data_IF_569382471668
#
_entry.id   IF_569382471668
#
_cell.length_a   1.000
_cell.length_b   1.000
_cell.length_c   1.000
_cell.angle_alpha   90.00
_cell.angle_beta   90.00
_cell.angle_gamma   90.00
#
_symmetry.space_group_name_H-M   'P 1'
#
loop_
_entity.id
_entity.type
_entity.pdbx_description
1 polymer ?
#
# COMPACT_ATOMS: atom_id res chain seq x y z
N UNK A 1 17.29 11.23 9.14
CA UNK A 1 17.02 9.68 9.03
C UNK A 1 16.32 9.45 10.34
N UNK A 2 15.01 8.93 10.58
CA UNK A 2 14.03 8.77 12.30
C UNK A 2 15.16 7.66 12.65
N UNK A 3 14.63 7.67 13.83
CA UNK A 3 15.10 6.75 14.99
C UNK A 3 14.12 5.46 14.68
N UNK A 4 13.30 5.26 14.28
CA UNK A 4 12.11 4.25 13.70
C UNK A 4 12.74 3.26 13.08
N UNK A 5 13.11 3.15 12.13
CA UNK A 5 14.18 2.28 11.53
C UNK A 5 14.82 0.88 12.22
N UNK A 6 15.79 1.09 13.65
CA UNK A 6 16.50 0.57 13.61
C UNK A 6 16.22 -0.90 14.59
N UNK A 7 14.76 -0.81 15.28
CA UNK A 7 14.40 -1.98 15.54
C UNK A 7 13.79 -2.94 14.11
N UNK A 8 12.91 -2.14 13.27
CA UNK A 8 12.48 -3.10 12.26
C UNK A 8 13.70 -3.66 11.63
N UNK A 9 15.37 -2.95 11.30
CA UNK A 9 16.30 -3.49 10.61
C UNK A 9 16.76 -5.11 11.62
N UNK A 10 16.65 -3.94 12.92
CA UNK A 10 17.11 -5.61 13.72
C UNK A 10 16.36 -6.34 13.50
N UNK A 11 15.28 -6.62 13.72
CA UNK A 11 14.29 -7.82 13.41
C UNK A 11 13.95 -8.56 12.36
N UNK A 12 14.63 -7.41 11.18
CA UNK A 12 15.06 -8.30 10.02
C UNK A 12 15.67 -9.53 9.80
N UNK A 13 16.55 -8.71 10.41
CA UNK A 13 18.31 -9.27 10.61
C UNK A 13 18.17 -10.78 11.21
N UNK A 14 17.26 -10.76 12.16
CA UNK A 14 16.84 -12.26 13.26
C UNK A 14 15.62 -12.87 12.23
N UNK A 15 14.98 -12.52 11.77
CA UNK A 15 14.39 -12.98 10.84
C UNK A 15 15.47 -13.96 9.54
N UNK A 16 16.31 -13.10 9.25
CA UNK A 16 17.05 -13.66 7.50
C UNK A 16 17.89 -14.80 8.98
N UNK A 17 18.01 -14.74 9.87
CA UNK A 17 19.31 -15.85 10.46
C UNK A 17 20.79 -14.99 10.69
N UNK A 18 20.48 -13.76 10.40
CA UNK A 18 21.90 -12.81 10.20
C UNK A 18 22.86 -12.72 11.34
N UNK A 19 21.88 -12.87 12.55
CA UNK A 19 22.11 -12.43 14.08
C UNK A 19 21.34 -13.43 14.37
N UNK A 20 21.61 -13.52 15.76
CA UNK A 20 21.11 -14.88 16.79
C UNK A 20 19.81 -13.73 17.65
N UNK A 21 19.58 -14.59 18.47
CA UNK A 21 18.48 -14.38 19.59
C UNK A 21 19.44 -13.17 20.71
N UNK A 22 20.50 -13.18 20.75
CA UNK A 22 21.51 -12.47 21.63
C UNK A 22 22.08 -10.74 20.72
N UNK A 23 21.49 -10.71 19.80
CA UNK A 23 21.88 -9.86 18.83
C UNK A 23 23.32 -10.11 18.52
N UNK A 24 23.66 -11.37 18.22
CA UNK A 24 25.30 -11.27 18.26
C UNK A 24 25.16 -11.73 16.19
N UNK A 25 26.06 -10.86 15.68
CA UNK A 25 26.11 -10.82 14.37
C UNK A 25 26.60 -12.53 13.74
N UNK A 26 26.26 -13.27 13.22
CA UNK A 26 26.38 -14.70 12.33
C UNK A 26 27.76 -14.70 11.51
N UNK A 27 28.57 -15.05 10.80
CA UNK A 27 29.75 -15.38 10.17
C UNK A 27 29.07 -14.77 8.45
N UNK A 28 27.65 -14.90 8.11
CA UNK A 28 27.04 -14.95 7.27
C UNK A 28 26.90 -13.02 6.32
N UNK A 29 26.51 -12.51 8.05
CA UNK A 29 26.37 -10.96 7.94
C UNK A 29 27.94 -10.52 7.94
N UNK A 30 29.03 -10.94 8.29
CA UNK A 30 30.18 -10.63 8.09
C UNK A 30 30.73 -10.59 6.39
N UNK A 31 30.47 -11.96 5.85
CA UNK A 31 31.00 -11.93 4.53
C UNK A 31 29.73 -10.81 3.67
N UNK A 32 28.82 -10.56 4.06
CA UNK A 32 27.88 -10.17 3.18
C UNK A 32 28.24 -8.35 3.10
N UNK A 33 29.17 -7.57 4.57
CA UNK A 33 29.18 -6.65 4.86
C UNK A 33 30.69 -6.29 3.84
N UNK A 34 31.76 -7.62 3.86
CA UNK A 34 32.99 -7.45 3.84
C UNK A 34 33.08 -7.38 2.13
N UNK A 35 31.66 -7.89 1.11
CA UNK A 35 31.37 -7.84 -0.31
C UNK A 35 31.31 -6.63 -0.92
N UNK A 36 32.14 -5.60 -0.91
CA UNK A 36 32.36 -4.29 -0.94
C UNK A 36 32.23 -4.52 -2.55
N UNK A 37 32.50 -5.39 -3.74
CA UNK A 37 32.32 -5.14 -5.61
C UNK A 37 31.50 -4.60 -5.68
N UNK A 38 31.30 -3.52 -7.33
CA UNK A 38 30.34 -3.33 -7.65
C UNK A 38 29.25 -3.92 -7.88
N UNK A 39 29.07 -4.94 -8.42
CA UNK A 39 28.77 -6.28 -8.13
C UNK A 39 28.58 -7.06 -7.29
N UNK A 40 28.05 -7.21 -6.25
CA UNK A 40 28.36 -7.79 -4.89
C UNK A 40 27.43 -9.60 -5.07
N UNK A 41 28.33 -10.51 -6.00
CA UNK A 41 27.94 -11.57 -5.73
C UNK A 41 27.63 -12.81 -4.69
N UNK A 42 28.81 -12.11 -3.70
CA UNK A 42 28.80 -13.22 -2.31
C UNK A 42 27.41 -12.65 -1.84
N UNK A 43 27.43 -11.83 -1.39
CA UNK A 43 26.47 -11.32 -0.84
C UNK A 43 24.58 -11.28 -1.41
N UNK A 44 24.84 -11.31 -2.69
CA UNK A 44 23.24 -11.49 -3.11
C UNK A 44 22.84 -13.58 -2.81
N UNK A 45 23.84 -14.16 -3.02
CA UNK A 45 24.19 -15.18 -3.14
C UNK A 45 23.88 -15.79 -1.15
N UNK A 46 24.20 -15.37 -0.48
CA UNK A 46 24.08 -15.35 0.80
C UNK A 46 22.55 -14.69 1.03
N UNK A 47 22.07 -13.86 0.50
CA UNK A 47 20.75 -13.14 0.82
C UNK A 47 19.82 -14.24 0.57
N UNK A 48 19.82 -14.73 -0.65
CA UNK A 48 18.88 -15.90 -1.66
C UNK A 48 18.87 -16.89 -0.67
N UNK A 49 20.37 -17.71 -0.25
CA UNK A 49 20.00 -18.65 0.71
C UNK A 49 19.34 -18.56 1.64
N UNK A 50 19.39 -17.05 2.76
CA UNK A 50 18.83 -16.65 3.86
C UNK A 50 17.16 -16.69 3.53
N UNK A 51 17.11 -15.69 2.59
CA UNK A 51 15.71 -15.57 2.30
C UNK A 51 14.87 -17.18 2.13
N UNK A 52 15.42 -18.26 1.26
CA UNK A 52 14.65 -19.01 0.96
C UNK A 52 14.27 -20.08 2.18
N UNK A 53 15.42 -20.20 3.03
CA UNK A 53 15.27 -20.28 4.15
C UNK A 53 14.49 -19.89 5.18
N UNK A 54 14.23 -18.64 5.02
CA UNK A 54 13.59 -18.02 6.30
C UNK A 54 11.92 -18.08 5.82
N UNK A 55 11.80 -18.44 4.06
CA UNK A 55 10.17 -18.05 3.40
C UNK A 55 9.98 -19.57 3.06
N UNK A 56 10.78 -20.41 3.53
CA UNK A 56 10.43 -21.89 3.57
C UNK A 56 9.25 -22.31 3.37
N UNK A 57 8.55 -21.98 4.60
CA UNK A 57 7.01 -22.78 4.94
C UNK A 57 6.10 -21.91 4.10
N UNK A 58 6.55 -20.43 3.67
CA UNK A 58 5.74 -19.75 2.20
C UNK A 58 5.60 -20.22 1.47
N UNK A 59 6.63 -20.42 1.18
CA UNK A 59 7.30 -20.96 -0.51
C UNK A 59 6.67 -22.45 -0.74
N UNK A 60 6.49 -23.26 0.27
CA UNK A 60 6.33 -24.52 -0.01
C UNK A 60 5.51 -25.05 -1.31
N UNK A 61 5.33 -25.72 -2.05
CA UNK A 61 4.56 -26.05 -3.36
C UNK A 61 4.53 -24.93 -4.55
N UNK A 62 5.37 -23.58 -4.06
CA UNK A 62 5.46 -22.80 -4.63
C UNK A 62 6.17 -22.45 -5.69
N UNK A 63 5.85 -22.48 -7.27
CA UNK A 63 7.20 -22.37 -8.47
C UNK A 63 7.14 -21.05 -8.92
N UNK A 64 8.49 -20.69 -8.37
CA UNK A 64 9.40 -19.07 -8.25
C UNK A 64 8.97 -18.62 -9.78
N UNK A 65 8.76 -19.33 -11.07
CA UNK A 65 9.23 -18.76 -11.90
C UNK A 65 7.87 -18.28 -12.60
N UNK A 66 6.17 -18.82 -11.60
CA UNK A 66 5.53 -18.88 -12.52
C UNK A 66 4.35 -18.08 -11.34
N UNK A 67 4.40 -17.85 -10.37
CA UNK A 67 3.69 -17.69 -9.58
C UNK A 67 2.74 -16.08 -9.68
N UNK A 68 1.75 -15.60 -8.94
CA UNK A 68 0.90 -14.87 -9.60
C UNK A 68 0.77 -13.91 -8.04
N UNK A 69 0.48 -12.66 -7.84
CA UNK A 69 0.66 -11.93 -6.71
C UNK A 69 -0.97 -12.19 -5.89
N UNK A 70 -1.59 -12.70 -6.10
CA UNK A 70 -2.47 -13.48 -4.88
C UNK A 70 -2.46 -15.06 -4.39
N UNK A 71 -1.32 -16.14 -5.27
CA UNK A 71 -0.69 -17.10 -4.87
C UNK A 71 0.31 -16.46 -3.52
N UNK A 72 1.29 -15.82 -4.38
CA UNK A 72 2.01 -15.23 -3.11
C UNK A 72 1.33 -14.33 -1.76
N UNK A 73 0.57 -13.93 -2.16
CA UNK A 73 -0.42 -13.09 -0.49
C UNK A 73 -0.91 -14.51 0.23
N UNK A 74 -1.85 -15.78 -0.65
CA UNK A 74 -2.56 -16.61 0.41
C UNK A 74 -0.48 -16.96 0.90
N UNK A 75 -0.16 -18.16 0.58
CA UNK A 75 1.20 -18.44 0.59
C UNK A 75 1.53 -17.48 2.13
N UNK A 76 1.84 -16.82 1.82
CA UNK A 76 2.01 -15.61 3.45
C UNK A 76 0.99 -15.21 4.27
N UNK A 77 -0.02 -15.83 3.95
CA UNK A 77 -0.91 -16.27 5.23
C UNK A 77 -0.15 -17.15 6.59
N UNK A 78 0.66 -18.17 6.11
CA UNK A 78 1.76 -19.06 6.87
C UNK A 78 1.72 -18.00 8.28
N UNK A 79 2.21 -16.84 8.38
CA UNK A 79 2.93 -15.90 9.20
C UNK A 79 1.80 -15.50 10.14
N UNK A 80 0.44 -15.45 9.74
CA UNK A 80 -0.49 -15.08 10.21
C UNK A 80 -0.67 -13.29 10.02
N UNK A 81 -0.14 -12.92 9.27
CA UNK A 81 -0.12 -11.17 8.72
C UNK A 81 -1.10 -11.08 7.66
N UNK A 82 -1.85 -9.65 8.10
CA UNK A 82 -2.93 -9.44 6.82
C UNK A 82 -3.00 -7.55 6.93
N UNK A 83 -3.46 -7.55 5.87
CA UNK A 83 -3.13 -5.76 5.58
C UNK A 83 -2.24 -5.33 5.03
N UNK A 84 -2.01 -4.12 5.90
CA UNK A 84 -0.82 -3.48 5.49
C UNK A 84 0.50 -4.18 5.83
N UNK A 85 0.75 -4.85 6.77
CA UNK A 85 2.21 -5.74 7.25
C UNK A 85 2.05 -7.18 6.05
N UNK A 86 0.67 -7.54 5.88
CA UNK A 86 1.31 -8.32 4.74
C UNK A 86 1.62 -7.59 3.05
N UNK A 87 1.23 -6.29 2.71
CA UNK A 87 1.89 -6.03 1.58
C UNK A 87 3.07 -5.08 1.78
N UNK A 88 3.48 -5.00 2.74
CA UNK A 88 4.54 -4.22 3.28
C UNK A 88 6.01 -5.76 3.13
N UNK A 89 5.29 -7.02 3.90
CA UNK A 89 5.77 -8.09 3.66
C UNK A 89 6.65 -8.61 2.09
N UNK A 90 5.38 -8.91 0.99
CA UNK A 90 5.11 -8.97 0.24
C UNK A 90 5.98 -8.14 -0.78
N UNK A 91 6.35 -6.91 -0.20
CA UNK A 91 6.94 -5.77 -1.26
C UNK A 91 8.43 -6.10 -1.13
N UNK A 92 8.86 -6.31 0.44
CA UNK A 92 10.00 -6.29 0.64
C UNK A 92 10.52 -7.76 -0.08
N UNK A 93 9.90 -9.12 0.50
CA UNK A 93 10.14 -10.07 -0.50
C UNK A 93 10.32 -10.12 -1.81
N UNK A 94 9.80 -9.52 -2.83
CA UNK A 94 9.51 -8.97 -4.24
C UNK A 94 10.97 -8.22 -4.11
N UNK A 95 10.91 -7.44 -3.74
CA UNK A 95 12.52 -6.25 -3.96
C UNK A 95 13.56 -7.26 -3.75
N UNK A 96 13.73 -8.01 -2.58
CA UNK A 96 14.36 -8.67 -2.47
C UNK A 96 14.81 -10.10 -3.30
N UNK A 97 14.03 -10.50 -3.86
CA UNK A 97 14.60 -11.64 -4.61
C UNK A 97 14.80 -10.38 -5.92
N UNK A 98 14.42 -9.29 -6.51
CA UNK A 98 15.34 -8.77 -7.36
C UNK A 98 16.50 -8.08 -7.13
N UNK A 99 17.09 -8.16 -5.96
CA UNK A 99 18.34 -7.46 -5.69
C UNK A 99 18.82 -8.69 -5.24
N UNK A 100 18.72 -9.77 -5.31
CA UNK A 100 19.91 -10.98 -5.37
C UNK A 100 19.60 -11.58 -7.00
N UNK A 101 18.73 -10.66 -8.21
CA UNK A 101 19.04 -11.47 -9.67
C UNK A 101 17.86 -12.70 -9.68
N UNK A 102 17.04 -13.19 -9.15
CA UNK A 102 15.75 -14.00 -9.44
C UNK A 102 15.21 -13.32 -10.57
N UNK A 103 14.78 -14.25 -11.17
CA UNK A 103 13.81 -13.76 -12.50
C UNK A 103 12.60 -13.86 -11.69
N UNK A 104 11.67 -13.10 -11.57
CA UNK A 104 10.67 -13.40 -11.44
C UNK A 104 9.69 -13.30 -12.32
N UNK A 105 8.28 -14.06 -12.60
CA UNK A 105 7.08 -14.15 -13.43
C UNK A 105 6.96 -12.73 -13.68
N UNK A 106 6.95 -12.56 -15.46
CA UNK A 106 6.44 -11.55 -15.88
C UNK A 106 4.82 -11.03 -15.00
N UNK A 107 4.14 -12.08 -14.65
CA UNK A 107 2.97 -10.96 -13.91
C UNK A 107 3.23 -10.76 -12.62
N UNK A 108 4.12 -10.59 -12.16
CA UNK A 108 4.69 -9.64 -10.42
C UNK A 108 4.89 -8.47 -10.90
N UNK A 109 5.89 -8.70 -12.37
CA UNK A 109 6.50 -6.84 -12.18
C UNK A 109 5.14 -5.85 -12.27
N UNK A 110 4.84 -5.19 -11.65
CA UNK A 110 4.24 -3.75 -11.35
C UNK A 110 4.36 -3.21 -12.90
N UNK A 111 3.02 -2.68 -13.30
CA UNK A 111 3.22 -1.58 -14.56
C UNK A 111 4.22 -0.67 -14.24
N UNK A 112 4.81 -0.24 -14.96
CA UNK A 112 5.80 0.64 -14.64
C UNK A 112 5.47 1.94 -14.47
N UNK A 113 5.49 2.27 -13.50
CA UNK A 113 4.63 4.03 -12.83
C UNK A 113 4.77 5.12 -13.98
N UNK A 114 3.54 4.46 -13.98
CA UNK A 114 3.14 5.55 -15.62
C UNK A 114 3.73 7.19 -15.20
N UNK A 115 4.76 7.62 -15.87
CA UNK A 115 4.82 9.25 -15.59
C UNK A 115 3.73 9.87 -15.55
N UNK A 116 3.14 10.82 -15.45
CA UNK A 116 2.44 11.81 -15.32
C UNK A 116 2.33 12.67 -16.29
N UNK A 117 1.63 11.94 -17.66
CA UNK A 117 2.07 13.07 -18.73
C UNK A 117 1.61 14.80 -18.28
N UNK A 118 2.38 15.48 -17.98
CA UNK A 118 1.30 16.90 -17.74
C UNK A 118 1.11 17.25 -19.29
N UNK A 119 -0.02 16.94 -19.18
CA UNK A 119 -0.86 17.66 -20.24
C UNK A 119 -0.89 19.16 -20.31
N UNK A 120 0.03 19.62 -21.41
CA UNK A 120 0.13 21.16 -22.08
C UNK A 120 -1.21 21.39 -22.12
N UNK A 121 -1.51 22.95 -21.71
CA UNK A 121 -2.68 23.59 -21.72
C UNK A 121 -2.66 24.25 -23.37
N UNK A 122 -2.82 24.01 -24.20
CA UNK A 122 -3.41 24.62 -25.37
C UNK A 122 -4.58 25.86 -24.58
N UNK A 123 -4.41 26.86 -24.78
CA UNK A 123 -5.36 28.36 -24.79
C UNK A 123 -5.66 28.16 -26.41
N UNK A 124 -7.58 28.55 -26.27
CA UNK A 124 -8.03 29.42 -27.69
C UNK A 124 -8.99 29.84 -27.10
N UNK A 125 -8.96 30.88 -27.69
CA UNK A 125 -10.33 32.06 -27.54
C UNK A 125 -12.16 31.83 -27.22
N UNK A 126 -12.32 32.63 -26.60
CA UNK A 126 -13.92 32.93 -26.20
C UNK A 126 -14.44 33.56 -28.23
N UNK A 127 -15.88 33.74 -28.14
CA UNK A 127 -16.50 34.64 -27.18
C UNK A 127 -18.03 33.89 -27.24
N UNK A 128 -19.16 34.79 -26.07
CA UNK A 128 -20.31 36.27 -26.16
C UNK A 128 -21.61 34.20 -25.80
N UNK A 129 -22.44 34.84 -25.08
CA UNK A 129 -23.77 35.12 -24.53
C UNK A 129 -25.04 34.61 -24.81
N UNK A 130 -25.78 33.25 -24.16
CA UNK A 130 -26.96 34.14 -24.18
C UNK A 130 -27.76 33.04 -23.54
N UNK A 131 -28.45 33.31 -22.26
CA UNK A 131 -29.29 32.71 -21.36
C UNK A 131 -30.56 32.52 -22.28
N UNK A 132 -30.90 31.10 -22.53
CA UNK A 132 -32.15 30.09 -21.63
C UNK A 132 -32.49 28.71 -21.89
N UNK A 133 -33.00 27.79 -21.04
CA UNK A 133 -33.11 26.45 -21.80
C UNK A 133 -33.92 26.08 -22.55
N UNK A 134 -34.00 25.17 -22.81
CA UNK A 134 -34.50 23.34 -22.16
C UNK A 134 -34.04 22.03 -22.18
N UNK A 135 -34.10 21.38 -20.82
CA UNK A 135 -34.11 20.08 -21.16
C UNK A 135 -33.20 19.09 -21.81
N UNK A 136 -31.85 18.69 -20.90
CA UNK A 136 -31.41 17.68 -21.21
C UNK A 136 -31.19 16.75 -20.05
N UNK A 137 -31.42 15.84 -19.74
CA UNK A 137 -31.68 14.29 -20.04
C UNK A 137 -30.12 14.12 -19.37
N UNK A 138 -30.16 12.63 -18.65
CA UNK A 138 -29.03 12.62 -17.60
C UNK A 138 -27.76 12.58 -18.87
N UNK A 139 -26.61 13.01 -18.15
CA UNK A 139 -25.12 11.92 -18.59
C UNK A 139 -25.04 11.00 -17.41
N UNK A 140 -24.57 10.15 -17.72
CA UNK A 140 -23.61 8.86 -17.57
C UNK A 140 -23.45 8.37 -16.21
N UNK A 141 -23.33 7.00 -16.00
CA UNK A 141 -23.11 6.66 -14.65
C UNK A 141 -21.62 6.18 -14.44
N UNK A 142 -20.82 7.10 -14.64
CA UNK A 142 -19.47 6.92 -15.02
C UNK A 142 -18.93 8.20 -13.98
N UNK A 143 -19.34 8.51 -12.76
CA UNK A 143 -18.60 9.56 -11.93
C UNK A 143 -18.15 9.15 -10.76
N UNK A 144 -16.82 8.71 -10.70
CA UNK A 144 -16.53 8.58 -10.06
C UNK A 144 -17.06 9.41 -8.63
N UNK A 145 -17.23 8.96 -7.80
CA UNK A 145 -18.20 9.35 -6.25
C UNK A 145 -16.44 10.05 -5.35
N UNK A 146 -16.19 11.47 -6.12
CA UNK A 146 -15.25 11.55 -5.47
C UNK A 146 -15.17 12.11 -3.88
N UNK A 147 -15.32 10.97 -2.90
CA UNK A 147 -15.27 11.38 -1.43
C UNK A 147 -14.52 12.89 -0.82
N UNK A 148 -15.09 13.30 -0.34
CA UNK A 148 -15.00 15.18 0.13
C UNK A 148 -13.52 14.43 0.72
N UNK A 149 -12.55 15.62 0.50
CA UNK A 149 -11.11 15.99 1.23
C UNK A 149 -11.48 15.33 2.71
N UNK A 150 -12.61 16.33 3.16
CA UNK A 150 -12.68 15.84 4.73
C UNK A 150 -13.04 14.22 5.22
N UNK A 151 -13.67 13.59 4.00
CA UNK A 151 -13.74 12.43 4.46
C UNK A 151 -12.69 11.25 4.83
N UNK A 152 -11.84 11.89 3.96
CA UNK A 152 -10.50 10.80 4.01
C UNK A 152 -9.35 11.37 5.07
N UNK A 153 -9.97 12.54 5.52
CA UNK A 153 -8.98 13.13 6.61
C UNK A 153 -9.64 12.03 8.32
N UNK A 154 -10.85 12.28 8.15
CA UNK A 154 -11.83 10.99 9.06
C UNK A 154 -11.51 9.32 9.31
N UNK A 155 -11.01 9.11 7.89
CA UNK A 155 -10.75 7.57 7.90
C UNK A 155 -9.26 7.37 8.23
N UNK A 156 -8.28 8.51 7.85
CA UNK A 156 -7.54 8.45 8.46
C UNK A 156 -7.09 8.24 9.89
N UNK A 157 -8.17 8.77 10.70
CA UNK A 157 -8.47 8.74 12.05
C UNK A 157 -8.90 7.17 12.54
N UNK A 158 -9.57 6.99 12.28
CA UNK A 158 -9.88 5.20 12.36
C UNK A 158 -8.59 4.44 11.77
N UNK A 159 -7.42 4.65 11.13
CA UNK A 159 -6.53 4.06 10.87
C UNK A 159 -5.48 4.41 11.76
N UNK A 160 -6.16 5.29 12.74
CA UNK A 160 -4.82 6.04 13.64
C UNK A 160 -4.68 4.64 15.43
N UNK A 161 -5.65 4.34 15.43
CA UNK A 161 -5.84 3.66 17.04
C UNK A 161 -5.81 2.28 16.94
N UNK A 162 -5.13 1.50 15.94
CA UNK A 162 -4.75 0.26 15.92
C UNK A 162 -5.63 -0.83 16.57
N UNK A 163 -6.17 -1.21 17.79
CA UNK A 163 -6.17 -1.94 18.86
C UNK A 163 -7.76 -1.16 19.48
N UNK A 164 -8.53 -0.74 19.26
CA UNK A 164 -9.82 -0.30 19.52
C UNK A 164 -10.08 1.27 20.02
N UNK A 165 -11.47 1.88 20.13
CA UNK A 165 -12.45 2.62 20.94
C UNK A 165 -12.55 2.46 22.28
N UNK A 166 -12.70 3.47 23.10
CA UNK A 166 -13.69 3.40 23.75
C UNK A 166 -15.12 4.12 23.92
N UNK A 167 -15.87 3.35 24.21
CA UNK A 167 -17.30 4.02 24.01
C UNK A 167 -17.75 5.57 23.46
N UNK A 168 -16.82 6.22 24.17
CA UNK A 168 -17.47 7.89 24.30
C UNK A 168 -16.23 8.15 22.80
N UNK A 169 -15.36 7.17 22.41
CA UNK A 169 -14.91 8.18 20.95
C UNK A 169 -15.12 7.21 20.27
N UNK A 170 -15.49 5.98 20.36
CA UNK A 170 -16.42 5.44 19.27
C UNK A 170 -18.21 6.38 18.61
N UNK A 171 -18.52 7.06 19.73
CA UNK A 171 -19.50 7.74 19.78
C UNK A 171 -19.73 8.70 18.90
N UNK A 172 -18.35 9.44 19.66
CA UNK A 172 -18.08 11.42 19.54
C UNK A 172 -17.43 11.08 17.73
N UNK A 173 -16.87 10.21 17.72
CA UNK A 173 -16.46 10.29 15.73
C UNK A 173 -17.75 10.12 15.11
N UNK A 174 -18.53 8.59 15.44
CA UNK A 174 -19.95 8.44 14.52
C UNK A 174 -20.51 9.88 14.71
N UNK A 175 -20.59 10.63 15.45
CA UNK A 175 -21.63 11.99 15.47
C UNK A 175 -20.83 12.93 14.51
N UNK A 176 -19.53 13.47 14.30
CA UNK A 176 -18.85 13.67 13.56
C UNK A 176 -18.78 13.29 12.00
N UNK A 177 -18.74 11.78 11.89
CA UNK A 177 -18.69 11.21 10.71
C UNK A 177 -20.41 11.44 10.15
N UNK A 178 -21.64 11.42 11.20
CA UNK A 178 -22.67 11.15 10.52
C UNK A 178 -23.04 12.94 10.08
N UNK A 179 -22.74 13.88 10.86
CA UNK A 179 -23.24 15.05 10.33
C UNK A 179 -22.31 16.26 9.10
N UNK A 180 -21.15 14.77 8.94
CA UNK A 180 -20.09 15.21 8.03
C UNK A 180 -21.31 14.59 6.89
N UNK A 181 -21.65 13.28 6.58
CA UNK A 181 -22.30 12.49 5.77
C UNK A 181 -23.92 13.81 5.37
N UNK A 182 -24.69 13.75 6.41
CA UNK A 182 -25.73 14.75 6.11
C UNK A 182 -25.19 15.91 5.54
N UNK A 183 -24.33 16.48 5.72
CA UNK A 183 -24.08 18.00 5.57
C UNK A 183 -23.76 17.44 3.65
N UNK A 184 -22.65 16.43 3.54
CA UNK A 184 -22.53 16.42 1.77
C UNK A 184 -23.25 15.40 1.20
N UNK A 185 -24.17 14.91 1.83
CA UNK A 185 -25.54 14.24 1.32
C UNK A 185 -26.41 14.68 1.79
N UNK A 186 -27.07 15.53 1.57
CA UNK A 186 -28.63 16.22 2.56
C UNK A 186 -30.14 15.40 1.69
N UNK A 187 -30.44 14.65 2.53
CA UNK A 187 -31.73 14.42 2.54
C UNK A 187 -32.44 14.82 1.50
N UNK A 188 -33.25 14.20 0.29
CA UNK A 188 -34.27 14.57 -0.97
C UNK A 188 -35.07 14.97 -0.38
N UNK A 189 -35.82 14.64 1.13
CA UNK A 189 -37.06 15.38 1.50
C UNK A 189 -37.06 16.23 2.09
N UNK A 190 -35.85 17.33 2.22
CA UNK A 190 -35.32 18.65 2.55
C UNK A 190 -35.77 19.83 1.33
N UNK A 191 -35.90 19.30 0.14
CA UNK A 191 -35.66 20.24 -1.17
C UNK A 191 -37.15 20.62 -1.63
N UNK A 192 -38.52 19.96 -0.79
CA UNK A 192 -39.63 20.14 -1.19
C UNK A 192 -40.20 20.86 -0.30
N UNK A 193 -39.10 21.89 0.70
CA UNK A 193 -40.01 22.70 1.81
C UNK A 193 -39.39 24.18 1.88
N UNK A 194 -38.80 24.63 0.41
CA UNK A 194 -38.42 25.65 0.48
C UNK A 194 -38.83 26.57 -1.20
N UNK A 195 -39.39 26.46 -1.39
CA UNK A 195 -40.22 27.53 -2.54
C UNK A 195 -41.84 27.85 -2.09
N UNK A 196 -41.40 29.47 -1.21
CA UNK A 196 -42.61 30.02 -1.21
C UNK A 196 -43.08 30.36 -2.79
#
# INVERSE_FOLDING_TARGET
>A
MSGSNGPQVMAALRFLGLIDGSNRPQPSLERIAEDRAPEPKERKRILWERLRESYAEALQGLDLDRFTPDELREHFGVFGISGDTLRKALTFFIEALEYCGIELSPHIKKPAKGRTRKRARSAKKQPSEEYSPPIATSPDPSGEARLHLSIQGLLDDLLRFGNGWSGEQQDSWLDVFARIIKYAYPARDRQLRMLP
#
